data_IF_549122602389
#
_entry.id   IF_549122602389
#
_cell.length_a   1.000
_cell.length_b   1.000
_cell.length_c   1.000
_cell.angle_alpha   90.00
_cell.angle_beta   90.00
_cell.angle_gamma   90.00
#
_symmetry.space_group_name_H-M   'P 1'
#
loop_
_entity.id
_entity.type
_entity.pdbx_description
1 polymer ?
#
# COMPACT_ATOMS: atom_id res chain seq x y z
N UNK A 1 4.48 -12.53 16.24
CA UNK A 1 3.53 -13.04 15.80
C UNK A 1 3.56 -14.01 14.33
N UNK A 2 3.03 -14.68 14.38
CA UNK A 2 2.99 -15.82 13.36
C UNK A 2 1.82 -15.65 12.14
N UNK A 3 2.51 -15.51 10.62
CA UNK A 3 1.62 -15.48 10.23
C UNK A 3 0.89 -16.68 9.28
N UNK A 4 0.01 -17.18 8.65
CA UNK A 4 -0.67 -18.44 8.37
C UNK A 4 -0.05 -18.59 6.92
N UNK A 5 0.24 -19.99 6.56
CA UNK A 5 0.69 -20.04 5.23
C UNK A 5 -0.40 -20.12 4.46
N UNK A 6 -1.30 -19.35 4.50
CA UNK A 6 -2.63 -19.10 3.25
C UNK A 6 -2.15 -17.21 3.62
N UNK A 7 -2.29 -16.43 2.48
CA UNK A 7 -2.42 -15.08 3.76
C UNK A 7 -2.85 -14.45 2.17
N UNK A 8 -3.11 -12.92 2.05
CA UNK A 8 -3.79 -12.06 0.91
C UNK A 8 -2.39 -10.83 0.95
N UNK A 9 -1.99 -11.23 -0.17
CA UNK A 9 -1.57 -9.77 -0.63
C UNK A 9 -2.33 -8.60 -1.07
N UNK A 10 -2.04 -7.76 -0.57
CA UNK A 10 -2.79 -6.11 -1.14
C UNK A 10 -1.77 -5.55 -1.11
N UNK A 11 -2.67 -4.80 -2.90
CA UNK A 11 -1.39 -3.91 -3.62
C UNK A 11 -2.25 -2.38 -4.04
N UNK A 12 -1.92 -1.22 -2.90
CA UNK A 12 -2.82 0.05 -3.27
C UNK A 12 -2.00 0.60 -4.12
N UNK A 13 -2.49 1.53 -4.95
CA UNK A 13 -1.60 1.81 -6.34
C UNK A 13 -2.51 3.85 -6.18
N UNK A 14 -1.36 4.46 -5.58
CA UNK A 14 -2.27 5.94 -5.60
C UNK A 14 -0.60 6.90 -5.84
N UNK A 15 -1.40 8.01 -5.88
CA UNK A 15 0.08 9.15 -6.32
C UNK A 15 1.11 9.53 -5.33
N UNK A 16 2.22 9.92 -5.80
CA UNK A 16 2.92 10.32 -4.78
C UNK A 16 2.46 11.82 -4.12
N UNK A 17 2.02 12.64 -5.37
CA UNK A 17 1.19 13.41 -4.35
C UNK A 17 -0.42 13.75 -3.94
N UNK A 18 -0.86 12.07 -3.84
CA UNK A 18 -2.18 12.03 -2.90
C UNK A 18 -1.91 12.27 -1.59
N UNK A 19 -3.35 13.02 -1.14
CA UNK A 19 -2.86 13.53 0.60
C UNK A 19 -4.03 13.00 0.91
N UNK A 20 -4.06 13.00 2.62
CA UNK A 20 -5.46 12.69 3.27
C UNK A 20 -5.07 13.86 4.28
N UNK A 21 -5.78 15.20 4.72
CA UNK A 21 -5.38 16.11 5.59
C UNK A 21 -3.83 16.73 5.53
N UNK A 22 -3.60 16.81 4.82
CA UNK A 22 -2.20 17.65 4.43
C UNK A 22 -0.99 16.36 4.34
N UNK A 23 -1.09 14.89 4.83
CA UNK A 23 -0.51 14.42 5.26
C UNK A 23 -0.36 13.31 3.93
N UNK A 24 1.11 12.95 3.00
CA UNK A 24 1.02 12.00 2.23
C UNK A 24 -0.03 10.58 3.11
N UNK A 25 -0.75 10.53 1.51
CA UNK A 25 -1.30 9.15 1.34
C UNK A 25 -0.78 8.02 1.83
N UNK A 26 0.24 7.74 1.14
CA UNK A 26 0.63 6.37 2.11
C UNK A 26 1.81 6.23 2.64
N UNK A 27 1.82 7.56 3.67
CA UNK A 27 2.30 7.57 5.19
C UNK A 27 1.12 6.92 5.36
N UNK A 28 -0.32 7.83 5.78
CA UNK A 28 -0.85 7.50 6.30
C UNK A 28 -1.22 5.68 6.25
N UNK A 29 -1.28 5.15 5.45
CA UNK A 29 -1.99 4.29 4.45
C UNK A 29 -0.78 3.32 5.76
N UNK A 30 0.71 3.19 6.20
CA UNK A 30 1.64 2.36 6.11
C UNK A 30 1.37 2.93 7.88
N UNK A 31 0.80 3.67 8.34
CA UNK A 31 0.59 4.17 9.73
C UNK A 31 -0.20 3.61 10.21
N UNK A 32 -1.74 3.75 9.42
CA UNK A 32 -2.79 2.71 10.07
C UNK A 32 -2.90 1.77 9.93
N UNK A 33 -1.76 1.01 8.77
CA UNK A 33 -1.78 -0.64 8.69
C UNK A 33 -0.88 -0.74 10.35
N UNK A 34 0.04 0.02 10.77
CA UNK A 34 0.87 -0.53 11.62
C UNK A 34 0.21 -0.48 13.13
N UNK A 35 -0.62 0.36 13.26
CA UNK A 35 -1.71 1.11 14.27
C UNK A 35 -3.04 -0.09 14.36
N UNK A 36 -3.02 -0.53 13.51
CA UNK A 36 -4.43 -1.76 13.52
C UNK A 36 -3.45 -3.30 13.83
N UNK A 37 -2.06 -3.15 13.74
CA UNK A 37 -1.46 -4.63 13.78
C UNK A 37 -1.56 -5.42 12.91
N UNK A 38 -1.18 -4.59 11.53
CA UNK A 38 -0.80 -6.29 10.43
C UNK A 38 0.79 -6.30 10.15
N UNK A 39 1.31 -7.21 10.11
CA UNK A 39 2.25 -7.78 10.02
C UNK A 39 3.43 -6.77 9.24
N UNK A 40 2.93 -6.24 8.47
CA UNK A 40 4.31 -5.18 7.86
C UNK A 40 3.44 -4.73 6.55
N UNK A 41 4.30 -3.24 5.97
CA UNK A 41 3.79 -3.10 5.22
C UNK A 41 5.27 -2.37 4.39
N UNK A 42 4.71 -2.57 2.56
CA UNK A 42 6.10 -2.19 1.90
C UNK A 42 6.09 -1.03 0.80
N UNK A 43 6.16 -0.04 0.93
CA UNK A 43 6.22 1.07 -0.23
C UNK A 43 6.82 0.88 -1.43
N UNK A 44 6.36 0.82 -1.99
CA UNK A 44 7.39 1.06 -3.52
C UNK A 44 6.72 2.59 -4.40
N UNK A 45 8.34 3.15 -5.06
CA UNK A 45 7.93 4.24 -5.87
C UNK A 45 8.58 3.93 -7.25
N UNK A 46 7.17 4.01 -8.45
CA UNK A 46 7.46 3.54 -9.55
C UNK A 46 8.07 4.80 -10.29
N UNK A 47 8.84 4.59 -11.15
CA UNK A 47 10.13 5.64 -12.50
C UNK A 47 8.74 6.51 -13.29
N UNK A 48 7.76 5.93 -13.44
CA UNK A 48 6.84 6.50 -14.66
C UNK A 48 5.35 5.43 -14.08
N UNK A 49 3.78 5.99 -14.47
CA UNK A 49 2.76 5.33 -14.32
C UNK A 49 1.65 5.85 -15.49
N UNK A 50 0.75 5.40 -15.19
CA UNK A 50 -0.93 6.13 -16.04
C UNK A 50 -1.97 5.69 -14.94
N UNK A 51 -3.12 5.84 -15.00
CA UNK A 51 -4.08 5.38 -14.19
C UNK A 51 -5.04 6.18 -14.38
N UNK A 52 -6.38 5.89 -14.28
CA UNK A 52 -8.21 5.94 -14.85
C UNK A 52 -8.23 7.91 -14.91
N UNK A 53 -7.41 8.64 -14.15
CA UNK A 53 -8.10 10.30 -14.10
C UNK A 53 -6.71 10.36 -15.35
N UNK A 54 -6.14 9.87 -15.50
CA UNK A 54 -5.22 10.37 -17.35
C UNK A 54 -4.58 11.25 -17.31
N UNK A 55 -3.71 11.82 -16.91
CA UNK A 55 -1.98 12.06 -17.25
C UNK A 55 -0.77 11.01 -17.22
N UNK A 56 0.05 10.96 -18.30
CA UNK A 56 0.73 10.04 -18.18
C UNK A 56 2.15 10.74 -16.83
N UNK A 57 2.32 9.95 -15.94
CA UNK A 57 3.30 10.30 -14.68
C UNK A 57 4.77 9.60 -15.37
N UNK A 58 5.54 10.52 -16.25
CA UNK A 58 6.66 10.61 -16.32
C UNK A 58 7.69 11.83 -15.94
N UNK A 59 9.18 11.48 -15.76
CA UNK A 59 10.30 12.57 -15.46
C UNK A 59 10.84 12.82 -16.78
N UNK A 60 9.87 13.64 -17.73
CA UNK A 60 10.51 14.12 -19.37
C UNK A 60 10.22 15.38 -19.27
N UNK A 61 11.40 16.36 -19.77
CA UNK A 61 11.60 17.64 -19.84
C UNK A 61 10.53 18.54 -20.44
N UNK A 62 9.73 18.11 -20.74
CA UNK A 62 8.52 18.99 -21.28
C UNK A 62 7.19 19.14 -21.11
N UNK A 63 6.90 18.59 -20.15
CA UNK A 63 5.56 18.67 -19.32
C UNK A 63 5.22 17.74 -18.27
N UNK A 64 5.13 18.32 -17.43
CA UNK A 64 4.89 17.90 -15.76
C UNK A 64 3.81 16.78 -15.61
N UNK A 65 3.94 15.86 -15.07
CA UNK A 65 3.15 14.79 -14.00
C UNK A 65 4.01 14.90 -13.19
N UNK A 66 4.14 15.19 -12.01
CA UNK A 66 5.11 15.30 -10.72
C UNK A 66 4.42 14.21 -9.97
N UNK A 67 3.90 13.42 -10.14
CA UNK A 67 3.29 12.68 -9.23
C UNK A 67 3.05 10.95 -9.91
N UNK A 68 4.65 10.49 -9.22
CA UNK A 68 5.02 9.54 -9.21
C UNK A 68 4.23 8.31 -8.40
N UNK A 69 3.93 7.33 -9.71
CA UNK A 69 3.27 5.99 -8.80
C UNK A 69 3.42 5.38 -7.60
N UNK A 70 2.99 5.68 -6.54
CA UNK A 70 3.46 4.83 -4.93
C UNK A 70 2.28 3.32 -5.35
N UNK A 71 3.35 2.43 -5.04
CA UNK A 71 2.43 1.33 -4.76
C UNK A 71 2.43 0.73 -2.51
N UNK A 72 1.97 0.66 -1.84
CA UNK A 72 2.03 0.11 -0.87
C UNK A 72 1.29 -1.54 -0.85
N UNK A 73 2.31 -2.36 -0.75
CA UNK A 73 1.94 -4.24 -0.78
C UNK A 73 1.90 -4.46 0.94
N UNK A 74 0.89 -4.99 1.18
CA UNK A 74 0.79 -5.38 2.73
C UNK A 74 0.17 -6.69 2.74
N UNK A 75 1.21 -7.56 3.42
CA UNK A 75 0.74 -8.76 3.28
C UNK A 75 0.58 -9.45 4.71
N UNK A 76 -0.94 -10.27 5.19
CA UNK A 76 -1.73 -10.71 6.47
C UNK A 76 -2.59 -11.75 6.07
N UNK A 77 -3.09 -12.20 7.02
CA UNK A 77 -4.13 -13.07 6.99
C UNK A 77 -5.63 -12.19 6.49
N UNK A 78 -6.30 -13.04 6.06
CA UNK A 78 -7.76 -12.73 5.17
C UNK A 78 -8.51 -11.71 6.13
N UNK A 79 -8.93 -12.31 7.14
CA UNK A 79 -9.84 -11.39 8.74
C UNK A 79 -9.06 -9.98 8.67
N UNK A 80 -7.35 -10.10 8.75
CA UNK A 80 -6.48 -8.46 8.95
C UNK A 80 -7.34 -7.46 7.84
N UNK A 81 -6.62 -8.05 6.62
CA UNK A 81 -6.67 -7.63 4.97
C UNK A 81 -8.53 -7.12 4.84
N UNK A 82 -9.22 -7.98 5.38
CA UNK A 82 -10.51 -7.80 5.35
C UNK A 82 -10.99 -6.48 6.29
N UNK A 83 -10.71 -6.60 7.66
CA UNK A 83 -10.55 -5.44 8.42
C UNK A 83 -10.02 -3.79 8.13
N UNK A 84 -8.90 -4.71 7.29
CA UNK A 84 -7.78 -2.96 7.01
C UNK A 84 -8.91 -2.76 5.63
N UNK A 85 -9.43 -2.99 4.64
CA UNK A 85 -10.31 -2.89 3.74
C UNK A 85 -11.20 -1.54 4.00
N UNK A 86 -11.62 -1.61 5.04
CA UNK A 86 -12.78 -0.65 5.07
C UNK A 86 -12.10 0.84 5.69
N UNK A 87 -11.21 0.76 5.95
CA UNK A 87 -9.85 1.82 6.49
C UNK A 87 -9.75 2.30 4.75
N UNK A 88 -9.85 1.82 4.24
CA UNK A 88 -9.22 2.36 2.66
C UNK A 88 -10.41 2.29 1.95
N UNK A 89 -11.35 2.03 2.17
CA UNK A 89 -12.29 2.40 1.14
C UNK A 89 -13.20 3.81 1.54
N UNK A 90 -13.29 4.02 3.07
CA UNK A 90 -13.34 5.32 3.31
C UNK A 90 -12.54 6.21 3.17
N UNK A 91 -11.09 6.29 2.99
CA UNK A 91 -10.15 7.28 2.81
C UNK A 91 -9.58 7.17 1.31
N UNK A 92 -9.95 6.26 0.92
CA UNK A 92 -9.02 6.62 -0.84
C UNK A 92 -10.33 6.93 -1.50
N UNK A 93 -9.86 8.37 -2.44
CA UNK A 93 -10.99 9.49 -3.11
C UNK A 93 -10.70 8.47 -4.59
N UNK A 94 -9.63 8.60 -4.64
CA UNK A 94 -9.04 7.59 -6.14
C UNK A 94 -8.04 6.89 -6.31
N UNK A 95 -7.73 5.69 -6.37
CA UNK A 95 -6.68 5.20 -6.80
C UNK A 95 -6.96 3.27 -7.27
N UNK A 96 -6.27 2.39 -6.91
CA UNK A 96 -6.62 1.02 -7.79
C UNK A 96 -6.18 0.29 -6.15
N UNK A 97 -6.83 -0.73 -5.54
CA UNK A 97 -6.71 -1.20 -4.91
C UNK A 97 -6.78 -3.16 -5.45
N UNK A 98 -5.69 -3.71 -5.14
CA UNK A 98 -5.95 -5.61 -5.88
C UNK A 98 -5.54 -5.89 -4.74
N UNK A 99 -6.35 -7.15 -4.38
CA UNK A 99 -6.54 -8.65 -3.54
C UNK A 99 -5.40 -10.23 -4.52
N UNK A 100 -4.66 -10.27 -3.58
CA UNK A 100 -4.07 -11.64 -4.27
C UNK A 100 -4.60 -12.78 -3.11
N UNK A 101 -4.90 -13.94 -3.27
CA UNK A 101 -3.93 -15.14 -2.38
C UNK A 101 -2.82 -15.95 -2.41
N UNK A 102 -2.42 -15.53 -1.73
CA UNK A 102 -0.91 -15.94 -1.90
C UNK A 102 -0.13 -17.14 -0.26
N UNK A 103 0.89 -18.14 -0.81
CA UNK A 103 1.48 -18.94 -0.04
C UNK A 103 2.64 -18.09 0.66
N UNK A 104 2.69 -18.27 2.27
CA UNK A 104 3.75 -17.40 2.98
C UNK A 104 5.04 -18.88 3.06
N UNK A 105 5.93 -18.89 2.51
CA UNK A 105 7.43 -20.06 2.15
C UNK A 105 7.53 -19.58 3.81
N UNK A 106 8.32 -18.59 3.89
CA UNK A 106 9.08 -18.14 5.60
C UNK A 106 8.28 -17.02 6.09
N UNK A 107 8.05 -16.89 7.38
CA UNK A 107 8.02 -15.68 8.40
C UNK A 107 8.75 -15.82 9.70
N UNK A 108 9.74 -15.18 9.74
CA UNK A 108 10.39 -15.40 11.51
C UNK A 108 10.38 -13.78 11.48
N UNK A 109 9.85 -13.57 12.96
CA UNK A 109 9.93 -12.71 13.77
C UNK A 109 11.09 -12.58 14.51
N UNK A 110 12.05 -11.64 14.51
CA UNK A 110 13.00 -11.70 15.34
C UNK A 110 12.13 -10.96 16.67
N UNK A 111 12.37 -11.69 17.61
CA UNK A 111 11.58 -10.86 18.98
C UNK A 111 12.99 -10.30 19.49
N UNK A 112 13.27 -9.06 19.18
CA UNK A 112 14.81 -8.61 19.93
C UNK A 112 14.67 -8.46 20.72
N UNK A 113 15.58 -9.62 21.69
CA UNK A 113 15.81 -9.21 23.02
C UNK A 113 15.77 -7.79 23.53
N UNK A 114 14.86 -7.00 23.87
CA UNK A 114 15.30 -5.88 24.97
C UNK A 114 16.60 -5.93 26.49
#
# INVERSE_FOLDING_TARGET
MELPKKAIRLKIFTGEENRLNHRPLFEVIVNEARKQGLAGATVYRGVMGYGINSQVRTTSILRLSEDLPMIIEIIDSADKIEKFKNFLTETMTEGLITAEEIKIVFHKHNQGKK
#
